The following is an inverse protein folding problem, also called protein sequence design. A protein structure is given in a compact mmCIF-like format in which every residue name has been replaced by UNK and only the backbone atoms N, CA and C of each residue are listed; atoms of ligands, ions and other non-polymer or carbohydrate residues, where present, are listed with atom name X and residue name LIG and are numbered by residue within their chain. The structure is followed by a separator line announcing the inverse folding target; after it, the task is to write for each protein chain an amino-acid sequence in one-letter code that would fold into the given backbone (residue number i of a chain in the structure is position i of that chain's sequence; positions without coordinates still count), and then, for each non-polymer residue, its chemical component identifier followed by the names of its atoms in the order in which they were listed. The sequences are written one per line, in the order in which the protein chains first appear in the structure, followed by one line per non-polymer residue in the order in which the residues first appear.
data_IF_423139442595
#
_entry.id   IF_423139442595
#
_cell.length_a   1.000
_cell.length_b   1.000
_cell.length_c   1.000
_cell.angle_alpha   90.00
_cell.angle_beta   90.00
_cell.angle_gamma   90.00
#
_symmetry.space_group_name_H-M   'P 1'
#
loop_
_entity.id
_entity.type
_entity.pdbx_description
1 polymer ?
#
# COMPACT_ATOMS: atom_id res chain seq x y z
N UNK A 1 -45.51 49.29 43.63
CA UNK A 1 -45.29 47.67 44.09
C UNK A 1 -44.62 47.09 43.23
N UNK A 2 -43.18 46.86 43.07
CA UNK A 2 -42.79 45.42 41.81
C UNK A 2 -43.57 44.59 41.62
N UNK A 3 -43.57 44.62 40.11
CA UNK A 3 -42.74 42.78 39.17
C UNK A 3 -43.33 41.72 39.35
N UNK A 4 -44.01 41.36 37.88
CA UNK A 4 -42.75 41.01 36.77
C UNK A 4 -43.57 39.87 35.71
N UNK A 5 -42.52 40.95 34.50
CA UNK A 5 -42.91 40.55 33.18
C UNK A 5 -42.49 38.74 33.29
N UNK A 6 -42.86 37.94 32.79
CA UNK A 6 -42.58 36.56 32.91
C UNK A 6 -41.78 36.59 31.02
N UNK A 7 -41.20 36.09 31.02
CA UNK A 7 -40.43 36.05 30.04
C UNK A 7 -40.11 34.27 29.80
N UNK A 8 -41.11 33.64 28.64
CA UNK A 8 -40.78 32.58 28.40
C UNK A 8 -39.75 32.43 27.53
N UNK A 9 -38.99 31.70 28.17
CA UNK A 9 -37.31 31.02 27.26
C UNK A 9 -37.82 29.79 26.45
N UNK A 10 -38.06 29.72 25.93
CA UNK A 10 -37.69 28.69 24.14
C UNK A 10 -36.94 28.04 24.09
N UNK A 11 -36.39 27.05 25.13
CA UNK A 11 -34.92 26.26 24.60
C UNK A 11 -35.22 25.31 23.20
N UNK A 12 -34.56 26.36 22.07
CA UNK A 12 -34.46 25.41 20.62
C UNK A 12 -33.05 24.57 20.96
N UNK A 13 -33.43 23.04 20.98
CA UNK A 13 -32.68 22.24 21.09
C UNK A 13 -31.96 21.74 19.63
N UNK A 14 -30.75 22.47 19.32
CA UNK A 14 -30.23 21.54 18.23
C UNK A 14 -29.59 20.31 18.20
N UNK A 15 -30.50 19.27 17.53
CA UNK A 15 -29.83 17.85 16.88
C UNK A 15 -28.90 18.02 16.18
N UNK A 16 -27.76 17.90 16.45
CA UNK A 16 -26.19 17.62 15.72
C UNK A 16 -26.55 16.44 15.77
N UNK A 17 -26.68 16.18 14.41
CA UNK A 17 -27.00 15.20 13.01
C UNK A 17 -24.88 14.97 13.26
N UNK A 18 -24.24 13.72 13.60
CA UNK A 18 -23.12 13.21 13.50
C UNK A 18 -23.16 12.45 12.00
N UNK A 19 -22.45 12.96 11.29
CA UNK A 19 -22.71 12.20 10.01
C UNK A 19 -21.24 11.43 10.46
N UNK A 20 -22.02 9.86 10.79
CA UNK A 20 -20.91 9.01 10.74
C UNK A 20 -20.50 8.67 9.42
N UNK A 21 -19.54 9.72 8.74
CA UNK A 21 -18.28 8.86 7.81
C UNK A 21 -17.81 7.79 8.38
N UNK A 22 -18.35 6.75 7.73
CA UNK A 22 -18.31 4.94 7.63
C UNK A 22 -16.77 5.26 7.16
N UNK A 23 -15.79 4.68 7.68
CA UNK A 23 -14.66 4.89 7.50
C UNK A 23 -14.81 3.91 5.70
N UNK A 24 -14.59 4.04 4.71
CA UNK A 24 -14.47 2.96 3.69
C UNK A 24 -13.86 1.53 4.16
N UNK A 25 -14.18 0.57 3.93
CA UNK A 25 -13.13 -0.89 4.33
C UNK A 25 -12.12 -0.59 3.35
N UNK A 26 -10.66 -0.87 3.59
CA UNK A 26 -9.45 -0.60 3.13
C UNK A 26 -9.91 -1.57 2.28
N UNK A 27 -9.38 -0.88 0.71
CA UNK A 27 -9.02 -1.27 -0.79
C UNK A 27 -8.07 -2.65 -0.36
N UNK A 28 -8.47 -3.75 -1.38
CA UNK A 28 -7.65 -5.46 -1.62
C UNK A 28 -6.49 -5.39 -1.94
N UNK A 29 -5.74 -3.73 -2.45
CA UNK A 29 -5.06 -3.71 -2.85
C UNK A 29 -3.65 -3.03 -1.68
N UNK A 30 -4.55 -2.34 -0.56
CA UNK A 30 -3.56 -2.33 0.66
C UNK A 30 -3.29 -3.69 1.01
N UNK A 31 -4.18 -4.73 0.93
CA UNK A 31 -3.79 -5.83 1.66
C UNK A 31 -2.47 -6.79 0.68
N UNK A 32 -3.02 -6.25 -0.71
CA UNK A 32 -1.44 -7.00 -1.22
C UNK A 32 -0.03 -6.05 -0.91
N UNK A 33 -0.04 -5.14 -0.85
CA UNK A 33 0.99 -4.36 -0.66
C UNK A 33 1.41 -4.31 1.11
N UNK A 34 0.87 -4.89 1.74
CA UNK A 34 1.51 -5.55 3.25
C UNK A 34 1.48 -6.99 2.82
N UNK A 35 0.60 -7.73 2.41
CA UNK A 35 1.65 -9.09 2.20
C UNK A 35 3.01 -9.02 1.35
N UNK A 36 2.89 -8.12 0.23
CA UNK A 36 4.43 -7.96 -0.26
C UNK A 36 5.57 -7.31 0.62
N UNK A 37 5.15 -6.45 1.95
CA UNK A 37 6.04 -5.74 2.65
C UNK A 37 6.33 -7.24 3.66
N UNK A 38 5.91 -8.18 4.29
CA UNK A 38 6.09 -9.64 5.03
C UNK A 38 6.88 -10.25 3.77
N UNK A 39 6.47 -10.23 2.36
CA UNK A 39 7.73 -11.39 2.00
C UNK A 39 8.70 -11.15 1.45
N UNK A 40 8.78 -9.20 2.00
CA UNK A 40 10.61 -9.15 1.72
C UNK A 40 11.22 -8.68 2.97
N UNK A 41 10.54 -8.64 4.43
CA UNK A 41 10.81 -9.42 5.46
C UNK A 41 11.25 -10.64 5.58
N UNK A 42 10.22 -11.53 5.20
CA UNK A 42 11.03 -13.20 4.75
C UNK A 42 12.25 -13.20 4.25
N UNK A 43 12.67 -12.58 2.70
CA UNK A 43 13.31 -12.72 2.26
C UNK A 43 14.95 -11.65 2.61
N UNK A 44 14.83 -10.89 3.55
CA UNK A 44 15.95 -10.19 4.42
C UNK A 44 15.88 -11.57 5.35
N UNK A 45 15.44 -12.06 6.22
CA UNK A 45 15.68 -13.01 6.61
C UNK A 45 16.56 -14.28 6.24
N UNK A 46 15.87 -14.59 4.59
CA UNK A 46 16.49 -15.78 4.09
C UNK A 46 18.13 -15.45 3.82
N UNK A 47 18.21 -14.48 3.26
CA UNK A 47 19.38 -13.65 2.68
C UNK A 47 20.27 -13.70 4.20
N UNK A 48 20.11 -13.31 5.13
CA UNK A 48 21.07 -13.15 6.00
C UNK A 48 21.54 -14.52 6.91
N UNK A 49 21.13 -15.33 6.33
CA UNK A 49 21.29 -17.28 6.58
C UNK A 49 21.66 -17.79 5.64
N UNK A 50 21.79 -17.26 4.70
CA UNK A 50 22.11 -17.97 3.11
C UNK A 50 21.06 -19.34 2.76
N UNK A 51 19.60 -19.21 3.58
CA UNK A 51 18.47 -20.07 2.95
C UNK A 51 18.30 -19.25 1.37
N UNK A 52 18.50 -20.00 0.87
CA UNK A 52 18.82 -19.99 -0.52
C UNK A 52 16.97 -20.43 -0.92
N UNK A 53 16.91 -21.11 -0.17
CA UNK A 53 15.52 -22.36 -0.39
C UNK A 53 14.29 -21.36 0.02
N UNK A 54 14.19 -20.56 0.98
CA UNK A 54 13.45 -19.64 1.25
C UNK A 54 13.57 -18.21 0.52
N UNK A 55 14.51 -18.04 -0.08
CA UNK A 55 14.20 -16.69 -1.02
C UNK A 55 13.72 -17.26 -1.86
N UNK A 56 14.04 -18.46 -2.89
CA UNK A 56 13.68 -18.88 -4.17
C UNK A 56 11.88 -19.10 -4.27
N UNK A 57 11.51 -19.60 -2.91
CA UNK A 57 10.31 -19.70 -2.30
C UNK A 57 9.29 -18.67 -2.15
N UNK A 58 9.78 -17.57 -1.58
CA UNK A 58 9.35 -16.02 -1.39
C UNK A 58 9.50 -15.56 -2.54
N UNK A 59 10.53 -15.48 -3.76
CA UNK A 59 10.43 -14.45 -4.60
C UNK A 59 9.64 -14.49 -5.88
N UNK A 60 8.58 -15.53 -6.40
CA UNK A 60 7.65 -15.57 -6.69
C UNK A 60 6.32 -14.86 -6.13
N UNK A 61 6.23 -15.00 -4.53
CA UNK A 61 5.22 -14.17 -3.99
C UNK A 61 4.68 -12.46 -4.05
N UNK A 62 6.31 -12.20 -4.47
CA UNK A 62 6.76 -10.92 -4.86
C UNK A 62 5.95 -10.73 -6.48
N UNK A 63 6.87 -11.77 -7.37
CA UNK A 63 6.92 -11.42 -8.67
C UNK A 63 5.51 -11.76 -8.97
N UNK A 64 4.54 -12.46 -8.81
CA UNK A 64 3.20 -13.03 -9.03
C UNK A 64 2.46 -12.87 -8.21
N UNK A 65 2.56 -11.35 -7.32
CA UNK A 65 1.35 -11.22 -6.48
C UNK A 65 -0.11 -11.03 -6.87
N UNK A 66 -1.11 -11.01 -6.13
CA UNK A 66 -2.26 -11.18 -6.70
C UNK A 66 -2.53 -9.34 -7.18
N UNK A 67 -3.43 -9.53 -7.93
CA UNK A 67 -4.26 -8.32 -8.19
C UNK A 67 -5.49 -7.60 -7.57
N UNK A 68 -5.95 -6.40 -7.15
CA UNK A 68 -6.73 -6.44 -6.59
C UNK A 68 -7.86 -6.38 -7.49
N UNK A 69 -9.30 -6.49 -7.48
CA UNK A 69 -10.57 -6.96 -8.04
C UNK A 69 -10.43 -5.50 -8.95
N UNK A 70 -11.34 -6.50 -10.52
CA UNK A 70 -11.04 -5.00 -11.27
C UNK A 70 -12.26 -3.65 -11.51
N UNK A 71 -13.04 -3.50 -10.63
CA UNK A 71 -13.48 -2.43 -9.94
C UNK A 71 -12.76 -1.54 -8.97
N UNK A 72 -11.58 -2.18 -8.11
CA UNK A 72 -10.82 -1.30 -7.60
C UNK A 72 -9.60 -0.95 -8.57
N UNK A 73 -9.36 -1.64 -9.43
CA UNK A 73 -8.41 -1.21 -10.73
C UNK A 73 -8.69 0.02 -11.33
N UNK A 74 -10.23 0.02 -11.87
CA UNK A 74 -10.79 1.09 -12.51
C UNK A 74 -10.88 2.53 -11.68
N UNK A 75 -10.36 2.39 -10.67
CA UNK A 75 -10.46 3.71 -9.58
C UNK A 75 -9.15 3.89 -9.23
N UNK A 76 -8.20 3.25 -9.02
CA UNK A 76 -6.82 3.29 -9.39
C UNK A 76 -6.65 4.32 -10.10
N UNK A 77 -6.79 3.88 -11.48
CA UNK A 77 -6.67 4.19 -13.01
C UNK A 77 -7.12 5.55 -12.85
N UNK A 78 -8.48 5.83 -12.60
CA UNK A 78 -8.86 6.97 -12.58
C UNK A 78 -8.61 7.65 -11.94
N UNK A 79 -7.66 7.21 -10.28
CA UNK A 79 -7.25 8.23 -9.64
C UNK A 79 -5.73 8.95 -10.39
N UNK A 80 -4.98 7.50 -10.82
CA UNK A 80 -3.83 8.15 -11.27
C UNK A 80 -3.74 8.33 -12.49
N UNK A 81 -4.80 8.75 -13.24
CA UNK A 81 -4.31 9.73 -14.29
C UNK A 81 -3.27 9.30 -15.54
N UNK A 82 -2.44 10.62 -15.59
CA UNK A 82 -1.55 11.02 -16.74
C UNK A 82 -0.66 9.91 -16.04
N UNK A 83 -0.42 9.86 -14.92
CA UNK A 83 0.71 9.17 -14.05
C UNK A 83 0.51 7.42 -14.05
N UNK A 84 -0.16 7.25 -14.38
CA UNK A 84 -0.79 5.21 -14.54
C UNK A 84 0.38 4.92 -15.25
N UNK A 85 0.79 4.95 -16.38
CA UNK A 85 2.46 4.73 -17.05
C UNK A 85 3.13 4.29 -15.89
N UNK A 86 3.43 5.54 -15.46
CA UNK A 86 4.76 5.45 -14.46
C UNK A 86 4.29 4.61 -13.27
N UNK A 87 3.39 4.75 -13.03
CA UNK A 87 2.58 3.71 -11.90
C UNK A 87 2.96 2.14 -11.89
N UNK A 88 2.83 2.14 -13.69
CA UNK A 88 2.67 0.26 -13.97
C UNK A 88 4.26 0.16 -14.58
N UNK A 89 4.54 1.14 -14.60
CA UNK A 89 6.43 0.57 -14.31
C UNK A 89 6.96 0.34 -13.65
N UNK A 90 6.34 1.54 -12.44
CA UNK A 90 7.44 0.54 -11.16
C UNK A 90 6.81 -0.92 -10.69
N UNK A 91 5.83 -1.18 -11.03
CA UNK A 91 5.28 -2.40 -10.41
C UNK A 91 5.86 -3.46 -10.97
N UNK A 92 5.69 -3.28 -13.20
CA UNK A 92 7.09 -4.38 -13.66
C UNK A 92 8.62 -4.10 -13.64
N UNK A 93 9.00 -3.35 -12.96
CA UNK A 93 9.97 -3.35 -12.04
C UNK A 93 10.28 -4.40 -11.26
N UNK A 94 9.60 -4.05 -10.10
CA UNK A 94 9.33 -5.17 -9.11
C UNK A 94 9.08 -6.44 -9.64
N UNK A 95 7.93 -6.64 -10.40
CA UNK A 95 8.16 -8.30 -11.03
C UNK A 95 9.25 -8.51 -11.46
N UNK A 96 10.26 -7.71 -12.52
CA UNK A 96 11.13 -8.37 -13.20
C UNK A 96 12.15 -8.48 -11.95
N UNK A 97 12.58 -7.49 -11.09
CA UNK A 97 13.50 -7.51 -10.34
C UNK A 97 13.57 -8.87 -9.29
N UNK A 98 12.03 -9.17 -8.90
CA UNK A 98 12.03 -10.37 -8.17
C UNK A 98 12.11 -11.74 -8.67
N UNK A 99 11.51 -11.53 -10.12
CA UNK A 99 12.27 -12.49 -11.19
C UNK A 99 13.75 -12.91 -11.49
N UNK A 100 14.65 -11.42 -11.25
CA UNK A 100 15.89 -12.24 -11.18
C UNK A 100 16.23 -12.26 -9.78
N UNK A 101 15.55 -11.71 -8.32
CA UNK A 101 16.31 -12.68 -7.59
C UNK A 101 16.06 -14.25 -7.22
N UNK A 102 14.68 -14.76 -7.48
CA UNK A 102 14.18 -16.30 -8.14
C UNK A 102 15.88 -17.19 -8.86
N UNK A 103 15.82 -16.10 -9.57
CA UNK A 103 17.23 -16.73 -10.65
C UNK A 103 18.31 -17.06 -10.08
N UNK A 104 18.59 -15.62 -9.28
CA UNK A 104 20.22 -15.57 -8.45
C UNK A 104 20.13 -16.52 -7.04
N UNK A 105 18.79 -16.64 -6.64
CA UNK A 105 18.68 -17.89 -5.34
C UNK A 105 18.48 -19.13 -6.12
N UNK A 106 18.15 -19.41 -6.88
CA UNK A 106 17.99 -21.07 -7.26
C UNK A 106 19.70 -21.21 -7.86
N UNK A 107 20.62 -20.42 -8.10
CA UNK A 107 21.93 -20.56 -8.73
C UNK A 107 22.53 -20.41 -7.46
N UNK A 108 22.27 -20.01 -6.10
CA UNK A 108 22.70 -20.01 -4.91
C UNK A 108 23.79 -18.87 -4.67
N UNK A 109 23.68 -18.10 -6.10
CA UNK A 109 25.05 -16.79 -6.05
C UNK A 109 24.65 -15.77 -5.19
N UNK A 110 25.14 -15.65 -3.54
CA UNK A 110 24.83 -14.74 -2.93
C UNK A 110 24.77 -13.02 -3.49
N UNK A 111 25.74 -12.92 -4.21
CA UNK A 111 26.14 -11.74 -4.73
C UNK A 111 24.98 -11.22 -5.69
N UNK A 112 24.72 -11.78 -6.26
CA UNK A 112 23.63 -11.71 -7.55
C UNK A 112 22.41 -11.58 -6.39
N UNK A 113 21.73 -11.78 -5.16
CA UNK A 113 20.57 -12.46 -4.72
C UNK A 113 20.57 -11.10 -4.20
N UNK A 114 21.72 -10.30 -3.35
CA UNK A 114 22.10 -9.17 -2.58
C UNK A 114 21.58 -8.24 -3.92
N UNK A 115 22.42 -8.14 -4.94
CA UNK A 115 21.95 -7.38 -5.85
C UNK A 115 20.46 -7.26 -6.88
N UNK A 116 20.12 -8.23 -7.03
CA UNK A 116 18.69 -8.32 -7.38
C UNK A 116 17.89 -8.02 -6.20
N UNK A 117 18.16 -8.20 -5.05
CA UNK A 117 16.88 -8.17 -3.60
C UNK A 117 16.98 -5.97 -3.46
N UNK A 118 18.43 -5.50 -3.88
CA UNK A 118 18.67 -4.19 -3.88
C UNK A 118 17.18 -3.61 -4.94
N UNK A 119 17.61 -4.40 -5.85
CA UNK A 119 16.82 -3.57 -7.03
C UNK A 119 14.87 -3.93 -6.68
N UNK A 120 14.69 -4.84 -5.87
CA UNK A 120 13.60 -5.02 -5.34
C UNK A 120 12.99 -3.84 -4.14
N UNK A 121 14.25 -3.49 -3.41
CA UNK A 121 13.53 -2.68 -2.72
C UNK A 121 13.69 -0.90 -3.42
N UNK A 122 14.56 -0.67 -4.36
CA UNK A 122 14.83 0.73 -4.93
C UNK A 122 13.28 0.55 -5.76
N UNK A 123 12.92 -0.56 -6.32
CA UNK A 123 11.47 -0.18 -7.24
C UNK A 123 10.21 0.07 -5.98
N UNK A 124 10.19 -0.49 -4.97
CA UNK A 124 9.33 -0.11 -3.66
C UNK A 124 9.17 0.94 -3.09
N UNK A 125 11.03 1.96 -3.41
CA UNK A 125 11.30 2.92 -2.64
C UNK A 125 10.41 3.64 -3.41
N UNK A 126 11.02 3.93 -4.98
CA UNK A 126 10.72 4.43 -6.12
C UNK A 126 9.14 5.18 -6.09
N UNK A 127 8.74 4.05 -6.16
CA UNK A 127 6.83 3.46 -6.19
C UNK A 127 6.51 4.40 -5.22
N UNK A 128 6.76 4.19 -3.98
CA UNK A 128 6.40 5.08 -2.50
C UNK A 128 6.72 6.54 -2.36
N UNK A 129 7.18 6.57 -2.60
CA UNK A 129 8.10 8.13 -2.61
C UNK A 129 7.24 8.99 -3.76
N UNK A 130 6.87 8.33 -5.12
CA UNK A 130 6.22 8.62 -5.91
C UNK A 130 4.60 9.11 -5.56
N UNK A 131 4.40 7.90 -5.21
CA UNK A 131 2.34 7.49 -5.44
C UNK A 131 1.77 7.39 -3.98
N UNK A 132 2.79 7.09 -2.90
CA UNK A 132 2.37 6.72 -1.41
C UNK A 132 1.21 7.62 -0.86
N UNK A 133 1.73 8.74 -0.82
CA UNK A 133 1.12 9.90 0.10
C UNK A 133 0.36 10.11 -0.55
N UNK A 134 -0.03 10.52 -1.61
CA UNK A 134 -1.07 11.23 -2.55
C UNK A 134 -2.53 9.75 -2.61
N UNK A 135 -1.61 8.68 -2.58
CA UNK A 135 -2.86 7.55 -2.94
C UNK A 135 -3.70 7.59 -1.61
N UNK A 136 -2.40 7.29 -0.35
CA UNK A 136 -3.21 6.74 1.49
C UNK A 136 -4.57 8.25 1.47
N UNK A 137 -3.49 9.40 1.05
CA UNK A 137 -4.38 10.60 1.15
C UNK A 137 -6.23 10.63 0.66
N UNK A 138 -5.78 10.10 -0.70
CA UNK A 138 -7.46 10.24 -1.78
C UNK A 138 -8.19 9.01 -1.02
N UNK A 139 -7.51 7.71 -0.69
CA UNK A 139 -8.52 6.30 -0.40
C UNK A 139 -8.56 6.15 0.87
N UNK A 140 -8.04 7.09 1.64
CA UNK A 140 -8.25 6.56 3.60
C UNK A 140 -8.56 7.42 4.52
N UNK A 141 -8.04 9.11 3.62
CA UNK A 141 -7.92 10.25 4.17
C UNK A 141 -7.45 10.56 5.22
N UNK A 142 -6.18 9.65 5.51
CA UNK A 142 -5.19 9.74 6.10
C UNK A 142 -3.70 10.48 5.51
N UNK A 143 -3.26 11.72 6.04
CA UNK A 143 -1.99 12.14 5.81
C UNK A 143 -0.84 11.11 6.47
N UNK A 144 -0.24 10.80 5.50
CA UNK A 144 0.86 10.08 5.87
C UNK A 144 1.87 10.79 6.66
N UNK A 145 2.21 10.45 7.67
CA UNK A 145 3.34 11.61 8.64
C UNK A 145 4.37 10.23 8.53
#
# INVERSE_FOLDING_TARGET
MKKQMIVAASLISIALVASHVQAAEPLEFQKVMKELGKNMQVITDGISREDWELVSSTAPMIAEHPQPPLAEKTRIISFMGAEMSRFKSFDMQTHEAAHDLLHAAHEKDGQKVIEAFQKVQSSCLNCHQAFRAGFVEHFYGKSSN
#
